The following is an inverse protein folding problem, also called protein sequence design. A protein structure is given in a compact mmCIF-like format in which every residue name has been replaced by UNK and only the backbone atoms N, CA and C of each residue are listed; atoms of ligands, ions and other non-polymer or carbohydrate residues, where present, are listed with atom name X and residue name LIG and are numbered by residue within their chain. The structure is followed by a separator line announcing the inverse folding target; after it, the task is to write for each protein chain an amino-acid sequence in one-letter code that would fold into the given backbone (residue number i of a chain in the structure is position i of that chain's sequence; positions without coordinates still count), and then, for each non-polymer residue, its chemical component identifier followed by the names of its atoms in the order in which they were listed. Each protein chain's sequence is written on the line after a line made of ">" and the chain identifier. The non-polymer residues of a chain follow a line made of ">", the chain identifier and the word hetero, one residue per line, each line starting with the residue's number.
data_IF_565603429451
#
_entry.id   IF_565603429451
#
_cell.length_a   1.000
_cell.length_b   1.000
_cell.length_c   1.000
_cell.angle_alpha   90.00
_cell.angle_beta   90.00
_cell.angle_gamma   90.00
#
_symmetry.space_group_name_H-M   'P 1'
#
loop_
_entity.id
_entity.type
_entity.pdbx_description
1 polymer ?
#
# COMPACT_ATOMS: atom_id res chain seq x y z
N UNK A 1 -9.14 15.67 -21.03
CA UNK A 1 -9.25 14.82 -22.24
C UNK A 1 -8.23 13.26 -22.37
N UNK A 2 -8.55 12.58 -21.68
CA UNK A 2 -7.35 10.91 -22.33
C UNK A 2 -8.19 11.11 -23.61
N UNK A 3 -7.46 10.55 -24.42
CA UNK A 3 -7.13 9.72 -25.79
C UNK A 3 -6.86 8.70 -25.29
N UNK A 4 -7.38 7.64 -25.81
CA UNK A 4 -6.88 5.98 -25.60
C UNK A 4 -6.75 5.76 -26.73
N UNK A 5 -5.41 5.11 -26.94
CA UNK A 5 -5.17 5.14 -28.55
C UNK A 5 -4.61 3.19 -28.31
N UNK A 6 -5.78 2.46 -28.53
CA UNK A 6 -5.75 1.31 -29.04
C UNK A 6 -4.62 0.78 -29.80
N UNK A 7 -3.45 -0.07 -29.43
CA UNK A 7 -2.88 -0.92 -30.10
C UNK A 7 -2.60 -2.28 -29.77
N UNK A 8 -2.24 -3.07 -30.79
CA UNK A 8 -2.51 -4.85 -30.52
C UNK A 8 -1.51 -5.44 -30.29
N UNK A 9 -2.45 -6.27 -29.68
CA UNK A 9 -1.46 -7.33 -29.05
C UNK A 9 0.05 -7.78 -29.75
N UNK A 10 0.36 -7.47 -29.00
CA UNK A 10 1.97 -8.46 -29.48
C UNK A 10 2.75 -8.89 -28.31
N UNK A 11 2.81 -9.87 -27.96
CA UNK A 11 3.47 -10.63 -26.97
C UNK A 11 4.73 -9.68 -26.35
N UNK A 12 4.78 -8.71 -25.85
CA UNK A 12 5.81 -7.48 -25.36
C UNK A 12 6.15 -8.30 -24.31
N UNK A 13 7.57 -8.61 -24.02
CA UNK A 13 7.89 -8.72 -22.84
C UNK A 13 7.61 -7.69 -21.91
N UNK A 14 7.14 -8.26 -20.53
CA UNK A 14 6.61 -7.17 -19.49
C UNK A 14 8.30 -6.54 -19.09
N UNK A 15 8.61 -5.79 -19.17
CA UNK A 15 9.76 -5.61 -18.60
C UNK A 15 10.04 -5.26 -17.40
N UNK A 16 10.98 -6.41 -17.20
CA UNK A 16 11.55 -6.43 -15.58
C UNK A 16 11.83 -5.61 -14.96
N UNK A 17 11.20 -4.65 -13.85
CA UNK A 17 11.80 -3.94 -12.81
C UNK A 17 12.61 -4.60 -12.11
N UNK A 18 13.64 -4.64 -12.90
CA UNK A 18 15.07 -4.88 -11.58
C UNK A 18 15.92 -3.50 -11.11
N UNK A 19 15.58 -3.82 -9.66
CA UNK A 19 16.45 -2.73 -8.30
C UNK A 19 17.57 -3.21 -8.20
N UNK A 20 18.99 -2.57 -8.25
CA UNK A 20 20.74 -3.03 -7.93
C UNK A 20 20.36 -4.37 -7.44
N UNK A 21 20.38 -5.18 -9.25
CA UNK A 21 20.78 -6.26 -9.94
C UNK A 21 19.40 -7.62 -9.64
N UNK A 22 18.79 -7.40 -8.32
CA UNK A 22 17.95 -8.33 -8.57
C UNK A 22 16.11 -7.88 -9.17
N UNK A 23 15.58 -9.40 -9.74
CA UNK A 23 14.35 -8.77 -9.87
C UNK A 23 13.39 -9.11 -9.15
N UNK A 24 12.80 -7.77 -8.83
CA UNK A 24 11.92 -7.57 -7.46
C UNK A 24 10.39 -8.88 -7.22
N UNK A 25 10.19 -8.96 -8.35
CA UNK A 25 8.87 -10.21 -9.05
C UNK A 25 9.47 -10.91 -8.23
N UNK A 26 10.68 -11.68 -8.56
CA UNK A 26 11.13 -12.98 -7.99
C UNK A 26 11.50 -12.86 -6.51
N UNK A 27 11.89 -12.05 -6.05
CA UNK A 27 11.97 -11.83 -4.21
C UNK A 27 10.74 -11.79 -3.87
N UNK A 28 9.87 -10.77 -4.17
CA UNK A 28 8.61 -11.35 -3.88
C UNK A 28 7.67 -12.67 -3.98
N UNK A 29 7.72 -13.47 -4.64
CA UNK A 29 7.67 -14.77 -4.99
C UNK A 29 8.51 -15.77 -3.98
N UNK A 30 9.60 -15.28 -3.91
CA UNK A 30 10.40 -16.30 -2.81
C UNK A 30 10.04 -15.82 -1.87
N UNK A 31 9.68 -14.72 -1.48
CA UNK A 31 8.90 -14.07 0.05
C UNK A 31 7.64 -15.12 0.24
N UNK A 32 6.88 -15.13 -0.34
CA UNK A 32 5.55 -16.44 -0.49
C UNK A 32 5.96 -17.58 -0.17
N UNK A 33 6.91 -18.32 -1.07
CA UNK A 33 7.68 -19.91 -0.81
C UNK A 33 8.10 -19.86 0.27
N UNK A 34 9.14 -19.07 0.84
CA UNK A 34 10.36 -18.93 2.52
C UNK A 34 8.62 -18.95 3.14
N UNK A 35 7.82 -19.15 2.92
CA UNK A 35 6.57 -19.35 4.53
C UNK A 35 6.66 -20.98 4.49
N UNK A 36 6.90 -22.07 3.46
CA UNK A 36 6.57 -23.58 3.43
C UNK A 36 5.21 -24.13 3.68
N UNK A 37 4.57 -23.08 3.62
CA UNK A 37 3.17 -23.52 4.03
C UNK A 37 2.63 -24.06 2.31
N UNK A 38 3.36 -24.41 1.13
CA UNK A 38 2.51 -25.44 0.17
C UNK A 38 2.67 -24.65 -0.95
N UNK A 39 2.55 -23.50 -0.82
CA UNK A 39 3.11 -22.12 -2.25
C UNK A 39 4.37 -22.79 -3.22
N UNK A 40 3.82 -23.14 -4.54
CA UNK A 40 4.98 -23.24 -5.44
C UNK A 40 4.28 -22.80 -6.80
N UNK A 41 5.03 -21.67 -6.95
CA UNK A 41 4.23 -20.53 -7.59
C UNK A 41 3.98 -21.31 -9.40
N UNK A 42 4.98 -21.98 -9.88
CA UNK A 42 4.71 -23.22 -11.12
C UNK A 42 3.51 -24.25 -11.24
N UNK A 43 3.23 -24.24 -9.62
CA UNK A 43 2.22 -25.33 -9.70
C UNK A 43 0.44 -24.74 -9.58
N UNK A 44 -0.26 -24.94 -10.17
CA UNK A 44 -1.49 -23.79 -9.94
C UNK A 44 -1.98 -24.40 -8.87
N UNK A 45 -1.99 -25.31 -8.91
CA UNK A 45 -3.15 -26.08 -7.84
C UNK A 45 -2.58 -25.89 -6.37
N UNK A 46 -1.66 -25.10 -5.84
CA UNK A 46 -1.20 -24.50 -4.98
C UNK A 46 -1.51 -22.98 -4.84
N UNK A 47 -1.56 -22.31 -5.87
CA UNK A 47 -2.41 -21.04 -5.41
C UNK A 47 -3.88 -20.87 -5.08
N UNK A 48 -3.07 -20.67 -3.67
CA UNK A 48 -4.92 -20.57 -3.11
C UNK A 48 -4.28 -20.25 -1.40
N UNK A 49 -5.24 -19.13 -1.11
CA UNK A 49 -5.26 -18.55 0.63
C UNK A 49 -5.07 -19.49 1.74
N UNK A 50 -4.99 -20.40 1.46
CA UNK A 50 -4.24 -22.11 2.59
C UNK A 50 -3.29 -21.62 2.39
N UNK A 51 -2.45 -21.87 1.15
CA UNK A 51 -0.84 -22.06 1.04
C UNK A 51 -0.10 -20.91 1.58
N UNK A 52 -0.44 -19.39 1.42
CA UNK A 52 -0.05 -18.12 1.54
C UNK A 52 0.28 -17.53 3.13
N UNK A 53 0.71 -17.13 3.69
CA UNK A 53 0.90 -16.75 4.68
C UNK A 53 -0.40 -15.57 5.08
N UNK A 54 -0.30 -15.38 6.01
CA UNK A 54 -2.17 -14.50 6.25
C UNK A 54 -1.85 -13.28 5.94
N UNK A 55 -2.75 -12.92 5.53
CA UNK A 55 -3.02 -11.36 4.87
C UNK A 55 -4.43 -11.39 4.66
N UNK A 56 -4.50 -9.63 4.66
CA UNK A 56 -5.93 -9.11 4.54
C UNK A 56 -6.69 -9.05 3.24
N UNK A 57 -7.56 -8.51 3.03
CA UNK A 57 -8.08 -8.05 1.47
C UNK A 57 -7.38 -8.80 0.43
N UNK A 58 -7.34 -10.16 0.00
CA UNK A 58 -6.80 -10.88 -0.73
C UNK A 58 -5.34 -10.79 -1.39
N UNK A 59 -4.59 -9.96 -0.26
CA UNK A 59 -3.15 -9.89 -0.58
C UNK A 59 -2.18 -9.22 0.06
N UNK A 60 -3.24 -8.08 0.79
CA UNK A 60 -2.49 -7.31 1.35
C UNK A 60 -1.85 -7.33 3.11
N UNK A 61 -0.17 -7.37 2.89
CA UNK A 61 1.02 -7.87 4.01
C UNK A 61 1.31 -7.02 4.47
N UNK A 62 1.00 -6.50 5.82
CA UNK A 62 1.30 -5.47 6.59
C UNK A 62 2.20 -6.15 7.85
N UNK A 63 2.19 -7.88 7.76
CA UNK A 63 2.76 -8.21 9.39
C UNK A 63 4.20 -8.60 9.08
N UNK A 64 4.80 -9.39 9.51
CA UNK A 64 6.01 -10.40 9.17
C UNK A 64 7.34 -9.24 9.21
N UNK A 65 7.02 -8.05 8.91
CA UNK A 65 8.29 -7.31 9.19
C UNK A 65 8.52 -7.34 7.38
N UNK A 66 7.39 -7.66 6.36
CA UNK A 66 7.30 -7.50 5.26
C UNK A 66 7.98 -6.02 4.32
N UNK A 67 7.88 -4.87 5.57
CA UNK A 67 7.91 -3.91 5.08
C UNK A 67 9.59 -3.60 5.05
N UNK A 68 9.96 -4.33 5.62
CA UNK A 68 11.34 -4.28 6.04
C UNK A 68 12.59 -5.13 5.46
N UNK A 69 12.31 -5.97 4.50
CA UNK A 69 12.88 -6.68 3.72
C UNK A 69 13.42 -6.45 2.87
N UNK A 70 14.49 -6.57 2.06
CA UNK A 70 15.77 -6.22 1.44
C UNK A 70 15.54 -5.69 0.28
N UNK A 71 14.65 -6.59 -0.55
CA UNK A 71 14.08 -6.09 -1.38
C UNK A 71 12.90 -5.01 -1.74
N UNK A 72 12.19 -5.03 -0.66
CA UNK A 72 11.42 -3.79 -0.31
C UNK A 72 12.17 -2.15 0.41
N UNK A 73 13.02 -2.76 1.03
CA UNK A 73 14.38 -1.05 0.97
C UNK A 73 14.98 -0.46 0.06
N UNK A 74 15.44 -1.88 -0.80
CA UNK A 74 15.73 -1.12 -2.54
C UNK A 74 14.78 -0.75 -3.34
N UNK A 75 13.62 -0.69 -3.46
CA UNK A 75 12.62 -0.32 -4.00
C UNK A 75 12.64 1.04 -3.39
N UNK A 76 11.99 1.20 -1.45
CA UNK A 76 11.76 2.70 -1.24
C UNK A 76 13.23 3.20 -1.12
N UNK A 77 14.46 2.49 -1.67
CA UNK A 77 15.64 3.68 -1.60
C UNK A 77 16.16 3.89 -3.42
N UNK A 78 15.09 3.68 -4.12
CA UNK A 78 15.11 4.13 -5.60
C UNK A 78 15.10 5.78 -5.86
N UNK A 79 16.41 6.37 -6.27
CA UNK A 79 16.68 7.64 -6.29
C UNK A 79 15.29 8.29 -7.12
N UNK A 80 15.16 7.71 -8.41
CA UNK A 80 13.94 8.37 -9.49
C UNK A 80 12.63 8.21 -8.31
N UNK A 81 12.11 7.47 -7.16
CA UNK A 81 11.28 7.16 -6.83
C UNK A 81 10.92 8.40 -5.71
N UNK A 82 12.58 8.48 -4.89
CA UNK A 82 12.36 9.53 -4.10
C UNK A 82 12.14 11.05 -3.99
N UNK A 83 13.05 10.98 -5.75
CA UNK A 83 12.78 12.18 -6.30
C UNK A 83 11.48 12.91 -6.34
N UNK A 84 10.36 12.18 -7.01
CA UNK A 84 9.03 12.25 -7.40
C UNK A 84 8.67 13.26 -5.50
N UNK A 85 8.43 12.29 -4.81
CA UNK A 85 7.98 12.92 -3.58
C UNK A 85 9.08 14.53 -2.99
N UNK A 86 10.28 13.85 -3.35
CA UNK A 86 10.92 15.50 -2.80
C UNK A 86 10.54 16.48 -3.54
N UNK A 87 9.88 16.84 -5.18
CA UNK A 87 8.80 17.45 -5.36
C UNK A 87 8.12 18.17 -4.91
N UNK A 88 7.25 16.88 -4.73
CA UNK A 88 6.07 16.88 -4.02
C UNK A 88 6.05 17.94 -2.69
N UNK A 89 6.83 17.86 -1.83
CA UNK A 89 7.12 18.33 -0.63
C UNK A 89 8.31 19.20 -0.78
N UNK A 90 8.86 19.68 -1.55
CA UNK A 90 9.99 20.88 -1.98
C UNK A 90 11.46 20.95 -0.80
N UNK A 91 11.19 19.66 -0.88
CA UNK A 91 12.44 19.13 0.15
C UNK A 91 13.20 18.03 0.05
N UNK A 92 14.46 17.73 0.39
CA UNK A 92 14.84 16.38 -0.10
C UNK A 92 15.16 15.27 1.56
N UNK A 93 14.56 16.57 2.55
CA UNK A 93 14.53 15.77 3.96
C UNK A 93 13.26 15.04 4.33
N UNK A 94 13.37 13.89 3.82
CA UNK A 94 12.23 12.62 3.69
C UNK A 94 12.12 11.92 4.67
N UNK A 95 11.09 11.21 4.96
CA UNK A 95 10.87 10.16 6.40
C UNK A 95 9.95 9.21 5.27
N UNK A 96 10.41 7.97 4.92
CA UNK A 96 9.67 6.70 4.63
C UNK A 96 8.50 6.14 5.37
N UNK A 97 7.54 5.76 4.83
CA UNK A 97 6.86 5.03 5.93
C UNK A 97 6.87 3.26 5.64
N UNK A 98 7.25 2.37 6.84
CA UNK A 98 7.55 1.07 6.67
C UNK A 98 6.36 0.43 6.74
N UNK A 99 5.38 0.46 5.46
CA UNK A 99 3.73 0.22 5.30
C UNK A 99 4.98 -1.26 4.13
N UNK A 100 3.77 -1.97 4.31
CA UNK A 100 4.12 -3.44 3.61
C UNK A 100 3.67 -3.30 2.06
N UNK A 101 2.89 -4.36 1.71
CA UNK A 101 3.15 -4.55 0.16
C UNK A 101 1.33 -5.49 0.10
N UNK A 102 0.77 -4.94 -1.37
CA UNK A 102 0.33 -6.27 -1.90
C UNK A 102 0.68 -7.13 -2.81
N UNK A 103 0.51 -8.37 -2.27
CA UNK A 103 1.20 -9.38 -3.23
C UNK A 103 -0.06 -10.88 -3.25
N UNK A 104 -1.42 -10.05 -4.36
CA UNK A 104 -2.29 -10.66 -4.39
C UNK A 104 -2.03 -11.65 -5.34
N UNK A 105 -2.17 -12.98 -4.91
CA UNK A 105 -2.44 -14.19 -5.76
C UNK A 105 -3.61 -14.74 -6.11
N UNK A 106 -4.77 -14.63 -7.32
CA UNK A 106 -6.04 -14.85 -7.29
C UNK A 106 -5.91 -16.11 -7.54
N UNK A 107 -7.31 -16.58 -7.04
CA UNK A 107 -7.94 -18.52 -6.56
C UNK A 107 -8.41 -17.84 -7.32
N UNK A 108 -8.16 -19.61 -8.96
CA UNK A 108 -8.94 -19.77 -10.39
C UNK A 108 -9.87 -19.56 -10.41
N UNK A 109 -10.55 -20.62 -8.89
CA UNK A 109 -12.19 -21.43 -8.99
C UNK A 109 -12.85 -20.79 -7.68
N UNK A 110 -12.47 -19.35 -7.37
CA UNK A 110 -13.24 -18.02 -6.54
C UNK A 110 -14.33 -17.98 -7.42
N UNK A 111 -15.50 -17.87 -6.76
CA UNK A 111 -16.72 -17.26 -6.77
C UNK A 111 -16.80 -16.09 -7.50
N UNK A 112 -17.21 -15.32 -8.43
CA UNK A 112 -17.16 -14.24 -8.64
C UNK A 112 -18.32 -13.36 -7.41
N UNK A 113 -19.40 -13.96 -6.72
CA UNK A 113 -20.01 -13.69 -5.87
C UNK A 113 -19.29 -13.40 -4.48
N UNK A 114 -18.05 -14.09 -4.32
CA UNK A 114 -17.30 -13.74 -3.22
C UNK A 114 -17.54 -12.34 -2.89
N UNK A 115 -17.67 -12.12 -0.98
CA UNK A 115 -17.91 -10.74 -0.60
C UNK A 115 -16.64 -10.20 -0.52
N UNK A 116 -15.38 -10.93 -0.51
CA UNK A 116 -14.05 -10.35 -0.99
C UNK A 116 -13.55 -9.23 -1.95
N UNK A 117 -14.80 -9.32 -2.99
CA UNK A 117 -14.65 -8.42 -4.11
C UNK A 117 -15.95 -7.21 -3.70
N UNK A 118 -15.98 -7.06 -2.48
CA UNK A 118 -17.01 -6.00 -2.44
C UNK A 118 -16.01 -4.65 -2.02
N UNK A 119 -16.79 -3.70 -2.57
CA UNK A 119 -15.68 -2.45 -2.26
C UNK A 119 -15.65 -2.06 -0.73
N UNK A 120 -14.41 -1.19 -0.55
CA UNK A 120 -14.34 -0.73 1.00
C UNK A 120 -13.87 0.23 0.96
N UNK A 121 -14.90 1.49 0.48
CA UNK A 121 -14.35 2.91 0.04
C UNK A 121 -14.25 3.25 1.63
N UNK A 122 -12.88 3.99 1.56
CA UNK A 122 -12.69 4.81 2.81
C UNK A 122 -11.46 6.06 2.30
N UNK A 123 -11.52 6.69 3.29
CA UNK A 123 -9.92 7.16 3.22
C UNK A 123 -9.19 7.53 4.09
N UNK A 124 -7.65 7.81 4.18
CA UNK A 124 -7.24 7.42 5.18
C UNK A 124 -6.75 9.12 6.04
N UNK A 125 -7.58 9.98 6.24
CA UNK A 125 -7.35 11.18 6.33
C UNK A 125 -8.69 11.48 7.59
N UNK A 126 -7.88 11.92 8.96
CA UNK A 126 -9.03 12.26 9.54
C UNK A 126 -10.16 12.80 8.59
N UNK A 127 -11.90 12.92 9.17
CA UNK A 127 -12.34 14.39 8.90
C UNK A 127 -12.55 15.37 9.41
N UNK A 128 -11.79 15.48 10.93
CA UNK A 128 -11.55 16.65 11.39
C UNK A 128 -10.46 17.67 10.51
N UNK A 129 -9.63 16.90 9.51
CA UNK A 129 -8.71 18.09 8.92
C UNK A 129 -8.97 17.81 7.47
N UNK A 130 -9.40 19.24 7.17
CA UNK A 130 -9.73 19.38 5.46
C UNK A 130 -8.59 19.78 4.96
N UNK A 131 -7.53 19.98 5.14
CA UNK A 131 -5.88 20.19 4.62
C UNK A 131 -5.37 19.44 3.72
N UNK A 132 -4.63 19.49 2.84
CA UNK A 132 -4.07 19.03 2.62
C UNK A 132 -2.30 18.51 3.67
N UNK A 133 -2.58 17.05 3.46
CA UNK A 133 -1.89 16.45 4.87
C UNK A 133 -0.94 15.70 3.56
N UNK A 134 -1.58 14.64 3.27
CA UNK A 134 -0.81 13.64 2.54
C UNK A 134 -0.80 12.83 1.04
N UNK A 135 -0.24 12.44 0.56
CA UNK A 135 -0.20 11.83 -0.62
C UNK A 135 0.42 10.58 -0.28
N UNK A 136 -0.57 9.81 -0.52
CA UNK A 136 -0.31 8.23 -0.64
C UNK A 136 0.38 8.01 -1.92
N UNK A 137 0.92 6.53 -2.09
CA UNK A 137 1.11 6.24 -3.08
C UNK A 137 1.89 4.52 -3.25
N UNK A 138 1.64 4.31 -4.32
CA UNK A 138 1.71 2.65 -4.62
C UNK A 138 2.58 2.55 -6.27
N UNK A 139 3.84 2.25 -6.01
CA UNK A 139 4.87 1.19 -6.58
C UNK A 139 4.20 -0.29 -7.00
N UNK A 140 3.86 0.01 -8.74
CA UNK A 140 2.97 -0.81 -9.37
C UNK A 140 4.51 -1.79 -10.03
N UNK A 141 3.99 -3.14 -9.40
CA UNK A 141 5.36 -4.43 -9.63
C UNK A 141 5.29 -5.25 -10.80
N UNK A 142 3.73 -5.38 -11.49
CA UNK A 142 3.04 -6.28 -12.21
C UNK A 142 2.32 -5.43 -13.45
N UNK A 143 1.98 -6.07 -14.05
CA UNK A 143 0.77 -5.60 -15.56
C UNK A 143 -0.24 -5.45 -14.13
N UNK A 144 -1.05 -4.43 -14.07
CA UNK A 144 -2.62 -4.21 -13.83
C UNK A 144 -3.20 -3.54 -14.59
N UNK A 145 -4.18 -4.12 -14.95
CA UNK A 145 -5.60 -4.12 -16.01
C UNK A 145 -6.75 -3.67 -15.21
N UNK A 146 -8.14 -3.69 -16.02
CA UNK A 146 -9.05 -3.45 -15.31
C UNK A 146 -9.41 -4.50 -14.41
N UNK A 147 -8.98 -5.73 -14.73
CA UNK A 147 -9.62 -6.94 -13.56
C UNK A 147 -8.65 -7.54 -12.16
N UNK A 148 -7.51 -6.98 -12.80
CA UNK A 148 -6.25 -7.11 -11.74
C UNK A 148 -6.23 -6.41 -10.43
N UNK A 149 -6.93 -6.04 -10.03
CA UNK A 149 -7.30 -5.70 -8.70
C UNK A 149 -6.58 -4.41 -8.53
N UNK A 150 -6.44 -3.49 -7.08
CA UNK A 150 -5.60 -2.75 -6.98
C UNK A 150 -6.32 -1.13 -7.04
N UNK A 151 -5.80 0.04 -7.55
CA UNK A 151 -6.22 0.76 -6.64
C UNK A 151 -7.45 1.59 -7.58
N UNK A 152 -8.59 1.65 -7.10
CA UNK A 152 -9.81 2.38 -7.43
C UNK A 152 -9.78 3.59 -6.19
N UNK A 153 -10.10 4.77 -7.26
CA UNK A 153 -10.53 6.14 -6.49
C UNK A 153 -11.85 6.14 -7.22
N UNK A 154 -12.11 7.42 -5.96
CA UNK A 154 -13.40 8.23 -6.41
C UNK A 154 -13.03 9.21 -7.01
N UNK A 155 -12.81 10.04 -8.56
CA UNK A 155 -12.39 10.82 -9.18
C UNK A 155 -13.17 12.23 -8.24
N UNK A 156 -12.87 13.13 -8.28
CA UNK A 156 -13.52 14.19 -7.59
C UNK A 156 -13.54 14.50 -6.01
N UNK A 157 -13.22 13.52 -5.53
CA UNK A 157 -13.73 13.39 -4.01
C UNK A 157 -13.35 14.62 -2.99
N UNK A 158 -11.68 14.37 -3.27
CA UNK A 158 -10.95 14.87 -2.51
C UNK A 158 -11.24 16.23 -2.26
N UNK A 159 -11.81 17.04 -4.08
CA UNK A 159 -12.23 18.57 -3.64
C UNK A 159 -14.00 18.71 -3.18
N UNK A 160 -14.35 17.44 -3.00
CA UNK A 160 -15.57 18.03 -2.11
C UNK A 160 -15.35 17.44 -0.68
N UNK A 161 -14.00 16.99 0.16
CA UNK A 161 -13.39 16.31 1.05
C UNK A 161 -14.43 17.10 3.00
N UNK A 162 -13.94 18.63 2.80
CA UNK A 162 -14.81 19.44 3.68
C UNK A 162 -16.73 19.40 3.74
N UNK A 163 -17.07 19.73 2.47
CA UNK A 163 -18.17 19.41 1.91
C UNK A 163 -18.59 18.25 2.53
N UNK A 164 -18.38 17.31 2.48
CA UNK A 164 -18.38 15.67 2.38
C UNK A 164 -19.03 15.57 3.57
N UNK A 165 -17.79 15.88 5.03
CA UNK A 165 -18.02 15.77 6.07
C UNK A 165 -18.94 16.32 7.07
N UNK A 166 -19.34 17.71 6.24
CA UNK A 166 -19.94 19.12 7.06
C UNK A 166 -21.44 18.69 6.57
N UNK A 167 -21.64 18.21 5.15
CA UNK A 167 -23.20 17.58 4.94
C UNK A 167 -23.29 16.33 5.95
N UNK A 168 -22.78 15.57 5.98
CA UNK A 168 -22.67 14.05 6.91
C UNK A 168 -22.44 14.66 8.19
N UNK A 169 -22.05 15.58 8.79
CA UNK A 169 -21.99 15.45 9.97
C UNK A 169 -23.08 15.19 11.47
N UNK A 170 -24.10 14.69 10.96
CA UNK A 170 -25.19 14.07 11.58
C UNK A 170 -25.26 12.36 11.54
N UNK A 171 -23.72 12.03 10.82
CA UNK A 171 -23.69 10.46 11.33
C UNK A 171 -22.61 10.43 12.02
N UNK A 172 -22.21 11.14 12.74
CA UNK A 172 -20.97 11.30 14.06
C UNK A 172 -21.26 10.27 14.80
N UNK A 173 -20.47 9.50 15.11
CA UNK A 173 -20.16 8.84 16.33
C UNK A 173 -20.84 9.60 17.93
N UNK A 174 -20.92 8.69 18.78
CA UNK A 174 -20.76 9.16 19.96
C UNK A 174 -19.87 9.88 20.41
N UNK A 175 -18.75 9.55 19.85
CA UNK A 175 -17.09 10.17 19.96
C UNK A 175 -16.38 10.77 19.40
N UNK A 176 -17.52 11.52 18.17
CA UNK A 176 -17.03 12.47 16.67
C UNK A 176 -16.92 11.56 15.96
N UNK A 177 -16.26 11.99 14.98
CA UNK A 177 -15.21 11.27 13.84
C UNK A 177 -14.10 10.94 14.37
N UNK A 178 -13.48 9.97 13.87
CA UNK A 178 -12.20 9.51 13.95
C UNK A 178 -11.76 10.66 14.26
N UNK A 179 -10.45 11.09 14.76
CA UNK A 179 -9.49 11.83 14.90
C UNK A 179 -8.29 11.17 14.28
N UNK A 180 -7.74 9.91 13.94
CA UNK A 180 -6.95 9.30 13.27
C UNK A 180 -7.49 8.99 11.98
N UNK A 181 -6.20 8.75 11.10
CA UNK A 181 -6.40 8.40 9.71
C UNK A 181 -7.19 7.10 9.69
N UNK A 182 -8.32 6.98 8.83
CA UNK A 182 -9.37 5.90 8.11
C UNK A 182 -10.92 5.90 8.83
N UNK A 183 -11.09 6.47 7.72
CA UNK A 183 -13.31 6.55 7.57
C UNK A 183 -13.94 5.49 6.72
N UNK A 184 -14.23 5.24 7.19
CA UNK A 184 -15.48 4.47 5.80
C UNK A 184 -16.23 5.46 5.11
N UNK A 185 -16.68 4.99 3.69
CA UNK A 185 -17.37 6.17 3.64
C UNK A 185 -19.06 5.09 3.12
N UNK A 186 -19.98 5.15 3.40
CA UNK A 186 -21.38 4.50 2.98
C UNK A 186 -22.03 4.67 1.77
N UNK A 187 -23.06 3.98 1.58
CA UNK A 187 -23.80 4.15 0.34
C UNK A 187 -24.01 5.34 -0.15
N UNK A 188 -24.94 5.74 1.25
CA UNK A 188 -25.17 7.82 1.08
C UNK A 188 -24.33 8.82 1.11
N UNK A 189 -22.85 8.02 1.03
CA UNK A 189 -22.46 9.31 1.43
C UNK A 189 -21.78 9.42 -0.45
N UNK A 190 -21.40 7.22 -0.64
CA UNK A 190 -21.44 7.42 -1.94
C UNK A 190 -22.62 7.89 -2.87
N UNK A 191 -23.19 7.94 -2.82
CA UNK A 191 -24.86 8.10 -3.61
C UNK A 191 -24.31 9.66 -3.84
N UNK A 192 -24.29 10.48 -2.85
CA UNK A 192 -24.40 11.98 -2.54
C UNK A 192 -23.03 12.84 -3.53
N UNK A 193 -21.73 11.50 -3.36
CA UNK A 193 -20.81 12.35 -4.04
C UNK A 193 -21.01 12.05 -5.67
N UNK A 194 -21.48 10.81 -5.89
CA UNK A 194 -22.01 10.55 -7.08
C UNK A 194 -22.87 11.54 -8.12
N UNK A 195 -24.03 12.00 -7.19
CA UNK A 195 -24.68 13.40 -7.81
C UNK A 195 -23.84 14.75 -7.83
N UNK A 196 -22.88 14.47 -7.59
CA UNK A 196 -21.77 15.45 -7.22
C UNK A 196 -21.18 15.66 -8.38
N UNK A 197 -21.23 14.18 -9.16
CA UNK A 197 -20.27 13.99 -10.43
C UNK A 197 -19.01 13.74 -10.13
N UNK A 198 -18.76 12.91 -8.74
CA UNK A 198 -17.41 11.67 -8.80
C UNK A 198 -17.54 10.94 -9.14
N UNK A 199 -16.98 10.10 -9.73
CA UNK A 199 -17.03 8.81 -10.77
C UNK A 199 -15.68 7.62 -10.15
N UNK A 200 -16.24 6.71 -9.49
CA UNK A 200 -15.35 5.50 -9.50
C UNK A 200 -14.36 5.47 -10.89
N UNK A 201 -13.26 5.12 -10.95
CA UNK A 201 -12.64 4.86 -11.57
C UNK A 201 -11.05 3.78 -11.18
N UNK A 202 -11.32 2.94 -11.53
CA UNK A 202 -9.93 2.14 -11.67
C UNK A 202 -8.38 2.43 -12.22
N UNK A 203 -7.76 2.31 -11.41
CA UNK A 203 -6.23 2.97 -12.14
C UNK A 203 -5.90 1.30 -12.37
N UNK A 204 -5.52 1.83 -13.94
CA UNK A 204 -4.33 0.68 -14.56
C UNK A 204 -3.01 0.74 -14.63
N UNK A 205 -2.12 0.10 -14.26
CA UNK A 205 -0.95 0.67 -14.50
C UNK A 205 -0.16 -0.55 -14.78
N UNK A 206 1.32 -0.30 -15.22
CA UNK A 206 2.70 -1.07 -15.62
C UNK A 206 3.25 -0.77 -15.00
N UNK A 207 4.53 -2.48 -14.71
CA UNK A 207 5.17 -2.25 -14.06
C UNK A 207 6.07 -0.82 -14.00
N UNK A 208 6.52 -0.40 -12.59
CA UNK A 208 7.59 0.64 -12.38
C UNK A 208 6.78 1.91 -12.33
N UNK A 209 5.09 1.68 -12.73
CA UNK A 209 4.61 3.33 -12.46
C UNK A 209 4.13 3.60 -11.21
N UNK A 210 4.54 4.61 -10.62
CA UNK A 210 4.04 4.98 -9.17
C UNK A 210 2.44 6.35 -9.82
N UNK A 211 1.71 5.30 -8.34
CA UNK A 211 0.34 5.96 -8.14
C UNK A 211 0.66 6.61 -7.15
N UNK A 212 -0.33 7.86 -7.35
CA UNK A 212 -0.07 9.11 -5.81
C UNK A 212 -1.31 9.48 -6.31
N UNK A 213 -1.80 9.49 -4.99
CA UNK A 213 -3.22 10.23 -4.38
C UNK A 213 -3.17 11.05 -3.48
N UNK A 214 -4.12 12.23 -3.25
CA UNK A 214 -4.22 12.88 -2.02
C UNK A 214 -5.05 11.75 -1.01
N UNK A 215 -4.61 12.17 0.16
CA UNK A 215 -5.76 11.01 1.21
C UNK A 215 -6.80 11.56 1.84
N UNK A 216 -7.23 12.40 1.41
CA UNK A 216 -8.48 13.22 0.95
C UNK A 216 -9.59 12.11 -0.03
N UNK A 217 -8.98 11.71 -0.73
CA UNK A 217 -9.06 10.84 -2.47
C UNK A 217 -9.62 9.87 -1.63
N UNK A 218 -11.26 9.70 -1.91
CA UNK A 218 -11.86 7.98 -1.48
C UNK A 218 -11.36 7.24 -2.36
N UNK A 219 -11.14 6.00 -1.78
CA UNK A 219 -10.57 5.01 -2.57
C UNK A 219 -10.77 3.41 -1.35
N UNK A 220 -10.51 2.61 -2.49
CA UNK A 220 -10.43 1.02 -1.73
C UNK A 220 -9.02 0.41 -2.66
N UNK A 221 -8.23 -0.18 -2.18
CA UNK A 221 -7.66 -1.66 -2.85
C UNK A 221 -8.87 -3.01 -3.36
N UNK A 222 -9.07 -2.58 -4.78
CA UNK A 222 -10.00 -4.03 -5.00
C UNK A 222 -9.00 -5.65 -5.23
N UNK A 223 -9.95 -6.28 -4.75
CA UNK A 223 -9.37 -7.77 -4.95
C UNK A 223 -9.49 -7.95 -6.46
N UNK A 224 -8.24 -8.79 -7.03
CA UNK A 224 -8.04 -9.17 -8.73
C UNK A 224 -9.25 -10.10 -8.89
N UNK A 225 -10.15 -9.87 -9.87
CA UNK A 225 -11.35 -10.60 -10.24
C UNK A 225 -10.71 -11.37 -11.45
N UNK A 226 -9.58 -11.57 -12.05
CA UNK A 226 -8.52 -12.06 -12.98
C UNK A 226 -7.92 -13.12 -12.60
N UNK A 227 -7.25 -14.02 -13.23
CA UNK A 227 -6.03 -14.90 -12.46
C UNK A 227 -4.67 -14.32 -12.63
N UNK A 228 -4.44 -12.79 -12.90
CA UNK A 228 -3.41 -12.39 -12.56
C UNK A 228 -3.24 -11.64 -11.74
N UNK A 229 -1.22 -12.35 -11.22
CA UNK A 229 -0.78 -11.58 -9.73
C UNK A 229 -0.75 -10.49 -9.66
N UNK A 230 -0.69 -9.90 -8.69
CA UNK A 230 -1.04 -8.05 -8.31
C UNK A 230 0.33 -7.93 -7.61
N UNK A 231 1.15 -7.68 -7.57
CA UNK A 231 2.14 -7.12 -6.50
C UNK A 231 2.57 -5.20 -6.91
N UNK A 232 2.24 -5.40 -5.68
CA UNK A 232 2.19 -4.12 -5.64
C UNK A 232 3.31 -3.40 -4.07
N UNK A 233 3.92 -2.48 -4.02
CA UNK A 233 4.75 -1.52 -2.70
C UNK A 233 4.07 -0.27 -2.00
N UNK A 234 2.73 -0.25 -0.96
CA UNK A 234 3.13 0.89 -0.60
C UNK A 234 3.96 1.97 -0.22
N UNK A 235 4.09 3.12 -0.41
CA UNK A 235 4.98 3.84 -0.69
C UNK A 235 4.42 5.09 -0.10
N UNK A 236 4.53 5.90 1.09
CA UNK A 236 4.68 7.59 1.56
C UNK A 236 6.16 7.62 2.47
N UNK A 237 6.23 9.43 1.81
CA UNK A 237 7.03 10.03 2.23
C UNK A 237 6.48 11.54 2.92
N UNK A 238 7.06 12.11 3.96
CA UNK A 238 6.44 13.21 4.34
C UNK A 238 8.20 13.61 4.82
N UNK A 239 7.62 15.19 4.97
CA UNK A 239 9.10 15.93 5.07
C UNK A 239 9.03 15.46 6.60
N UNK A 240 10.45 15.02 7.17
CA UNK A 240 11.37 14.86 8.39
C UNK A 240 10.56 15.83 9.66
N UNK A 241 10.64 17.36 9.28
CA UNK A 241 10.50 18.00 10.02
C UNK A 241 8.58 17.62 10.47
N UNK A 242 7.97 17.07 9.89
CA UNK A 242 6.42 16.52 10.32
C UNK A 242 6.51 15.76 11.40
N UNK A 243 7.72 14.97 11.38
CA UNK A 243 7.44 14.01 12.26
C UNK A 243 8.44 14.70 13.76
N UNK A 244 7.23 14.50 14.55
CA UNK A 244 7.65 14.71 15.70
C UNK A 244 8.94 13.74 16.29
N UNK A 245 9.77 14.08 17.48
CA UNK A 245 10.54 14.14 17.63
C UNK A 245 10.38 12.74 18.84
N UNK A 246 9.11 12.35 19.13
CA UNK A 246 8.88 11.28 19.68
C UNK A 246 8.73 9.89 18.77
N UNK A 247 8.03 10.38 17.92
CA UNK A 247 7.88 9.45 16.54
C UNK A 247 8.74 9.10 15.83
N UNK A 248 10.37 10.30 16.00
CA UNK A 248 10.99 9.75 15.15
C UNK A 248 12.15 9.16 16.08
N UNK A 249 11.77 8.57 17.58
CA UNK A 249 12.56 7.70 18.29
C UNK A 249 11.53 6.02 18.09
N UNK A 250 10.19 6.03 18.04
CA UNK A 250 9.59 4.94 17.71
C UNK A 250 9.88 4.02 16.67
N UNK A 251 9.93 5.36 15.37
CA UNK A 251 10.47 4.76 14.22
C UNK A 251 11.89 3.99 14.59
N UNK A 252 12.97 4.53 15.11
CA UNK A 252 13.78 3.81 14.87
C UNK A 252 13.81 2.47 16.13
N UNK A 253 13.08 2.27 17.03
CA UNK A 253 12.37 1.23 17.46
C UNK A 253 11.78 -0.23 16.89
N UNK A 254 10.81 0.75 15.64
CA UNK A 254 9.99 -0.22 14.75
C UNK A 254 10.97 -0.67 13.76
N UNK A 255 11.84 -0.11 13.68
CA UNK A 255 12.67 -0.46 12.45
C UNK A 255 14.15 -1.35 13.08
N UNK A 256 14.14 -1.29 14.49
CA UNK A 256 15.20 -2.64 15.09
C UNK A 256 14.28 -3.56 14.98
N UNK A 257 12.57 -4.03 15.55
CA UNK A 257 12.35 -4.86 16.00
C UNK A 257 11.66 -5.51 14.61
N UNK A 258 12.05 -4.43 13.36
CA UNK A 258 11.27 -5.10 11.87
C UNK A 258 9.34 -5.16 11.99
N UNK A 259 8.89 -3.70 12.42
CA UNK A 259 7.57 -3.57 12.21
C UNK A 259 7.00 -3.40 11.76
N UNK A 260 6.30 -3.26 10.97
CA UNK A 260 5.61 -2.30 9.69
C UNK A 260 4.98 -0.92 10.62
N UNK A 261 4.37 -0.30 9.73
CA UNK A 261 3.73 1.04 10.07
C UNK A 261 2.40 1.34 8.92
N UNK A 262 1.36 2.27 9.41
CA UNK A 262 0.62 2.80 8.83
C UNK A 262 1.35 3.57 7.52
N UNK A 263 0.24 4.05 6.68
CA UNK A 263 1.00 4.37 5.58
C UNK A 263 1.18 5.74 5.68
N UNK A 264 0.84 6.77 7.12
CA UNK A 264 1.70 7.66 6.65
C UNK A 264 3.16 8.02 7.83
N UNK A 265 3.86 8.14 7.29
CA UNK A 265 5.34 8.61 8.14
C UNK A 265 5.12 9.58 9.37
N UNK A 266 4.45 10.20 9.36
CA UNK A 266 4.09 11.68 10.36
C UNK A 266 3.48 11.03 11.30
N UNK A 267 2.00 10.48 11.05
CA UNK A 267 1.06 9.89 12.06
C UNK A 267 1.40 8.45 12.27
N UNK A 268 2.24 8.18 12.89
CA UNK A 268 3.22 7.28 13.14
C UNK A 268 2.12 6.17 13.77
N UNK A 269 2.13 5.23 13.86
CA UNK A 269 1.43 3.53 14.42
C UNK A 269 2.08 2.91 13.50
N UNK A 270 2.38 1.58 14.77
CA UNK A 270 3.03 0.52 14.57
C UNK A 270 1.70 -0.63 14.16
N UNK A 271 2.21 -1.48 12.99
CA UNK A 271 1.27 -2.56 12.86
C UNK A 271 1.63 -3.67 13.68
N UNK A 272 1.16 -4.35 14.39
CA UNK A 272 1.53 -6.26 15.05
C UNK A 272 2.62 -6.88 13.93
N UNK A 273 3.29 -7.53 14.21
CA UNK A 273 4.34 -8.36 13.46
C UNK A 273 4.08 -9.76 13.56
N UNK A 274 3.03 -9.75 14.45
CA UNK A 274 2.62 -11.40 14.07
C UNK A 274 1.38 -11.11 13.68
N UNK A 275 0.82 -12.30 13.01
CA UNK A 275 -0.41 -12.89 12.47
C UNK A 275 -1.52 -13.00 13.52
N UNK A 276 -3.05 -13.21 13.06
CA UNK A 276 -3.67 -14.15 14.58
C UNK A 276 -3.05 -15.60 15.36
N UNK A 277 -3.36 -15.71 16.09
CA UNK A 277 -2.07 -16.72 16.85
C UNK A 277 -3.04 -18.24 16.53
N UNK A 278 -4.41 -18.34 16.20
CA UNK A 278 -4.90 -19.68 15.14
C UNK A 278 -4.60 -19.76 14.20
N UNK A 279 -3.81 -18.55 12.95
CA UNK A 279 -3.17 -18.76 12.07
C UNK A 279 -1.90 -20.11 11.67
N UNK A 280 -2.10 -20.80 10.67
CA UNK A 280 -0.80 -21.71 10.43
C UNK A 280 0.39 -21.27 9.83
N UNK A 281 0.28 -19.72 9.71
CA UNK A 281 1.58 -19.37 9.78
C UNK A 281 2.33 -18.40 11.01
N UNK A 282 1.76 -18.84 12.33
CA UNK A 282 2.08 -17.90 13.53
C UNK A 282 3.34 -18.47 14.14
N UNK A 283 3.58 -19.52 13.83
CA UNK A 283 4.54 -19.87 14.76
C UNK A 283 5.92 -19.96 14.01
N UNK A 284 5.68 -20.29 12.45
CA UNK A 284 6.90 -19.62 11.67
C UNK A 284 6.98 -17.93 11.37
N UNK A 285 6.09 -17.39 11.96
CA UNK A 285 6.34 -15.60 11.94
C UNK A 285 6.97 -15.68 13.27
N UNK A 286 6.39 -16.26 14.41
CA UNK A 286 7.13 -16.09 15.82
C UNK A 286 9.04 -16.83 15.88
N UNK A 287 9.29 -17.80 15.17
CA UNK A 287 10.64 -17.97 14.96
C UNK A 287 11.67 -17.38 14.06
N UNK A 288 10.85 -16.75 12.87
CA UNK A 288 11.46 -16.05 11.61
C UNK A 288 12.11 -15.07 12.08
N UNK A 289 13.56 -14.96 12.64
CA UNK A 289 14.36 -13.50 12.80
C UNK A 289 13.99 -12.61 11.48
N UNK A 290 14.20 -11.41 12.40
CA UNK A 290 14.16 -10.14 11.43
C UNK A 290 15.90 -9.84 10.73
N UNK A 291 15.53 -10.24 9.66
CA UNK A 291 17.56 -9.72 9.01
C UNK A 291 17.40 -8.24 8.49
N UNK A 292 17.95 -7.57 9.76
CA UNK A 292 18.35 -6.23 9.13
C UNK A 292 18.47 -5.33 7.01
N UNK A 293 18.21 -4.61 6.61
CA UNK A 293 18.45 -4.66 5.27
C UNK A 293 19.89 -3.90 5.36
N UNK A 294 20.41 -3.88 4.52
CA UNK A 294 21.59 -3.18 4.16
C UNK A 294 21.25 -1.86 3.46
N UNK A 295 21.48 -0.68 3.69
CA UNK A 295 20.85 0.86 3.68
C UNK A 295 21.92 1.70 3.03
N UNK A 296 21.94 1.95 1.84
CA UNK A 296 22.96 3.13 1.75
C UNK A 296 22.79 4.66 2.62
N UNK A 297 23.72 5.16 2.36
CA UNK A 297 23.62 6.90 3.36
C UNK A 297 21.97 7.30 2.64
N UNK A 298 21.59 7.35 1.51
CA UNK A 298 20.07 7.93 1.29
C UNK A 298 19.08 6.78 2.23
N UNK A 299 19.37 5.68 1.67
CA UNK A 299 18.56 4.85 2.66
C UNK A 299 18.02 4.66 4.39
N UNK A 300 19.42 5.20 4.77
CA UNK A 300 19.04 5.48 6.43
C UNK A 300 18.74 6.77 6.88
N UNK A 301 18.95 7.58 5.94
CA UNK A 301 18.29 9.31 6.10
C UNK A 301 16.76 8.92 5.49
N UNK A 302 16.57 8.45 5.08
CA UNK A 302 14.63 8.07 4.71
C UNK A 302 14.07 7.23 5.64
N UNK A 303 14.77 6.24 5.85
CA UNK A 303 14.48 5.71 6.95
C UNK A 303 14.25 5.88 8.02
N UNK A 304 15.54 7.49 8.42
CA UNK A 304 15.66 8.00 9.70
C UNK A 304 16.39 7.50 10.57
N UNK A 305 17.26 6.73 10.28
CA UNK A 305 18.45 6.35 11.18
C UNK A 305 19.63 6.96 11.23
N UNK A 306 19.59 8.06 10.00
CA UNK A 306 20.81 8.63 9.76
C UNK A 306 20.13 10.18 10.02
N UNK A 307 20.77 11.09 10.76
CA UNK A 307 20.16 12.61 10.49
C UNK A 307 20.52 13.26 9.37
N UNK A 308 19.74 13.96 8.66
CA UNK A 308 19.66 14.70 7.32
C UNK A 308 20.92 15.54 7.86
N UNK A 309 22.36 15.85 7.00
CA UNK A 309 23.16 16.92 7.28
C UNK A 309 22.70 18.21 6.91
N UNK A 310 23.02 19.52 8.13
CA UNK A 310 22.37 20.67 8.08
C UNK A 310 23.94 21.30 7.23
#
# INVERSE_FOLDING_TARGET
>A
MASQTTTKTGTREVPTLKLRGHDTKQEAYRWLESWKLGFDRKNPNTRNATNLPFHTRGGLYNSYGIGHEQFVWDLKSEPGLIEKFEKIWGTRELLVSYDGMNLSIPEKEREKTDPIFAPWAHVDQSPLNGEFNCVQGILNLLPNGPQDGGLTVFEGSSALYTELWKHFDHKKGETDWNPQAFQFIDDEMSQWLESKGCKWVKVCAQPGDLLLWDSRCIHYGAVPSSTNDRFAAYICYKPASNVSAEDKKRRLEAFKNGQSTTHDPASFRVIERLPPAEHPSYEAAAERSYSKPTLSKRGKEIAGLDSYEV
#
